data_IF_195911279026
#
_entry.id   IF_195911279026
#
_cell.length_a   1.000
_cell.length_b   1.000
_cell.length_c   1.000
_cell.angle_alpha   90.00
_cell.angle_beta   90.00
_cell.angle_gamma   90.00
#
_symmetry.space_group_name_H-M   'P 1'
#
loop_
_entity.id
_entity.type
_entity.pdbx_description
1 polymer ?
#
# COMPACT_ATOMS: atom_id res chain seq x y z
N UNK A 1 6.71 -17.92 3.80
CA UNK A 1 7.58 -17.14 3.57
C UNK A 1 7.89 -16.08 5.30
N UNK A 2 9.58 -16.09 4.79
CA UNK A 2 9.40 -14.91 5.58
C UNK A 2 9.42 -13.57 5.43
N UNK A 3 8.44 -13.00 6.79
CA UNK A 3 7.86 -11.64 6.32
C UNK A 3 9.18 -10.44 6.10
N UNK A 4 9.79 -10.27 5.07
CA UNK A 4 10.87 -9.69 4.71
C UNK A 4 10.58 -8.21 4.64
N UNK A 5 11.02 -7.22 5.13
CA UNK A 5 11.04 -5.19 4.20
C UNK A 5 11.39 -5.21 2.81
N UNK A 6 10.41 -4.78 2.48
CA UNK A 6 10.87 -4.92 0.47
C UNK A 6 10.66 -3.60 0.56
N UNK A 7 11.95 -2.15 -0.28
CA UNK A 7 12.19 -1.43 -1.17
C UNK A 7 11.53 -1.51 -2.38
N UNK A 8 10.52 -0.99 -2.71
CA UNK A 8 10.31 -0.71 -3.98
C UNK A 8 9.78 0.49 -4.74
N UNK A 9 9.74 0.54 -6.13
CA UNK A 9 8.87 1.89 -6.40
C UNK A 9 7.16 1.61 -6.42
N UNK A 10 6.46 2.41 -5.62
CA UNK A 10 4.79 1.59 -5.93
C UNK A 10 3.94 2.82 -7.32
N UNK A 11 2.95 2.66 -7.28
CA UNK A 11 2.70 3.02 -8.16
C UNK A 11 1.98 4.63 -7.97
N UNK A 12 2.47 5.36 -6.61
CA UNK A 12 2.19 6.28 -5.96
C UNK A 12 3.29 7.24 -6.40
N UNK A 13 4.67 6.19 -4.87
CA UNK A 13 5.99 7.13 -4.28
C UNK A 13 6.55 5.69 -4.17
N UNK A 14 7.93 5.81 -3.50
CA UNK A 14 8.56 4.82 -3.27
C UNK A 14 8.47 4.57 -1.93
N UNK A 15 7.81 2.80 -1.80
CA UNK A 15 7.57 2.75 -0.61
C UNK A 15 8.10 1.24 -0.19
N UNK A 16 7.85 0.93 1.60
CA UNK A 16 7.57 -0.01 2.50
C UNK A 16 7.19 -0.68 2.06
N UNK A 17 7.57 -2.62 1.72
CA UNK A 17 6.44 -2.86 1.60
C UNK A 17 6.66 -4.29 2.56
N UNK A 18 5.53 -4.86 3.35
CA UNK A 18 5.79 -6.03 3.84
C UNK A 18 4.24 -6.90 4.12
N UNK A 19 4.31 -7.86 4.50
CA UNK A 19 3.01 -8.83 5.44
C UNK A 19 3.53 -8.78 6.61
N UNK A 20 4.63 -8.31 7.38
CA UNK A 20 4.76 -8.05 8.46
C UNK A 20 4.35 -6.43 8.62
N UNK A 21 3.67 -5.81 9.60
CA UNK A 21 3.09 -4.54 10.24
C UNK A 21 4.63 -4.07 10.78
N UNK A 22 4.99 -5.11 11.42
CA UNK A 22 6.13 -4.41 12.42
C UNK A 22 7.49 -4.04 12.01
N UNK A 23 7.04 -5.15 10.78
CA UNK A 23 8.69 -4.23 10.30
C UNK A 23 8.86 -3.34 9.36
N UNK A 24 7.40 -2.71 9.20
CA UNK A 24 7.16 -1.27 8.66
C UNK A 24 7.01 -0.36 9.77
N UNK A 25 6.46 -0.37 10.83
CA UNK A 25 6.79 0.32 12.15
C UNK A 25 8.04 0.37 12.58
N UNK A 26 8.87 -0.39 12.57
CA UNK A 26 10.56 -0.87 12.96
C UNK A 26 10.90 0.21 12.17
N UNK A 27 11.18 0.32 10.34
CA UNK A 27 11.62 1.32 9.39
C UNK A 27 11.24 2.44 9.39
N UNK A 28 9.99 2.68 10.09
CA UNK A 28 9.15 4.07 9.68
C UNK A 28 9.42 4.84 11.50
N UNK A 29 10.09 3.84 12.19
CA UNK A 29 10.41 4.47 14.18
C UNK A 29 9.42 5.21 14.39
N UNK A 30 8.25 4.48 13.90
CA UNK A 30 6.73 4.72 14.30
C UNK A 30 6.03 3.86 15.23
N UNK A 31 5.39 4.58 16.26
CA UNK A 31 4.30 3.85 17.52
C UNK A 31 3.90 2.79 16.60
N UNK A 32 3.65 1.15 17.44
CA UNK A 32 2.86 0.46 16.83
C UNK A 32 1.54 0.29 17.10
N UNK A 33 0.41 -0.38 16.23
CA UNK A 33 -1.18 -0.10 16.20
C UNK A 33 -2.06 0.87 15.48
N UNK A 34 -0.73 1.61 14.25
CA UNK A 34 -1.75 2.30 13.47
C UNK A 34 -1.47 1.17 11.92
N UNK A 35 -2.50 1.50 11.37
CA UNK A 35 -3.14 0.90 10.00
C UNK A 35 -2.54 1.43 9.35
N UNK A 36 -2.01 0.40 8.12
CA UNK A 36 -1.25 0.68 6.95
C UNK A 36 -2.25 0.43 5.95
N UNK A 37 -1.70 0.92 4.92
CA UNK A 37 -2.41 0.72 3.77
C UNK A 37 -2.57 -1.10 3.48
N UNK A 38 -3.08 -1.68 2.91
CA UNK A 38 -3.12 -3.24 2.33
C UNK A 38 -3.37 -3.08 0.69
N UNK A 39 -2.19 -3.28 0.07
CA UNK A 39 -2.45 -3.61 -1.64
C UNK A 39 -2.47 -4.62 -1.67
N UNK A 40 -3.32 -5.02 -2.82
CA UNK A 40 -3.53 -6.20 -2.91
C UNK A 40 -3.34 -6.15 -4.95
N UNK A 41 -3.10 -7.42 -5.24
CA UNK A 41 -2.93 -7.43 -6.70
C UNK A 41 -4.23 -7.36 -7.44
N UNK A 42 -5.02 -8.09 -7.03
CA UNK A 42 -6.42 -7.94 -7.43
C UNK A 42 -7.86 -7.51 -6.75
N UNK A 43 -8.73 -7.66 -7.42
CA UNK A 43 -10.64 -7.18 -6.63
C UNK A 43 -10.52 -8.62 -5.99
N UNK A 44 -10.30 -9.84 -6.59
CA UNK A 44 -10.38 -11.34 -5.78
C UNK A 44 -9.69 -11.06 -4.75
N UNK A 45 -8.70 -10.92 -4.42
CA UNK A 45 -7.44 -10.93 -3.43
C UNK A 45 -8.27 -10.02 -2.39
N UNK A 46 -8.54 -8.98 -2.78
CA UNK A 46 -9.14 -7.98 -1.86
C UNK A 46 -10.59 -8.70 -0.90
N UNK A 47 -11.26 -9.47 -1.89
CA UNK A 47 -12.68 -9.85 -1.47
C UNK A 47 -12.38 -11.06 -0.48
N UNK A 48 -11.16 -12.19 -0.63
CA UNK A 48 -10.16 -12.55 0.71
C UNK A 48 -10.46 -11.53 2.08
N UNK A 49 -10.52 -10.69 2.11
CA UNK A 49 -10.19 -9.97 3.38
C UNK A 49 -11.26 -8.95 3.64
N UNK A 50 -12.13 -8.83 2.89
CA UNK A 50 -13.34 -8.04 3.31
C UNK A 50 -14.03 -7.74 1.92
N UNK A 51 -15.53 -7.41 2.16
CA UNK A 51 -16.38 -7.32 1.39
C UNK A 51 -16.57 -6.29 0.34
N UNK A 52 -16.57 -5.99 -0.47
CA UNK A 52 -16.75 -4.87 -1.05
C UNK A 52 -18.52 -4.71 -1.68
N UNK A 53 -18.81 -3.36 -1.02
CA UNK A 53 -20.25 -3.01 -1.36
C UNK A 53 -20.13 -2.94 -3.22
N UNK A 54 -21.29 -3.49 -3.45
CA UNK A 54 -21.64 -3.96 -5.17
C UNK A 54 -21.62 -2.38 -5.94
N UNK A 55 -22.62 -1.61 -5.86
CA UNK A 55 -22.45 -0.54 -5.92
C UNK A 55 -21.40 0.06 -6.27
N UNK A 56 -19.64 0.00 -5.58
CA UNK A 56 -18.29 -0.07 -5.42
C UNK A 56 -17.47 -0.77 -6.38
N UNK A 57 -17.59 -2.34 -6.45
CA UNK A 57 -16.81 -2.91 -6.82
C UNK A 57 -16.10 -2.36 -8.04
N UNK A 58 -16.71 -1.97 -9.31
CA UNK A 58 -15.95 -1.53 -10.46
C UNK A 58 -15.02 -0.47 -10.33
N UNK A 59 -15.27 0.60 -9.33
CA UNK A 59 -14.73 1.84 -8.62
C UNK A 59 -13.68 1.15 -7.98
N UNK A 60 -13.59 0.27 -7.02
CA UNK A 60 -12.42 -0.35 -6.58
C UNK A 60 -11.47 -1.01 -7.45
N UNK A 61 -12.65 -1.92 -8.79
CA UNK A 61 -11.25 -2.23 -9.47
C UNK A 61 -10.69 -1.55 -10.24
N UNK A 62 -11.20 -0.26 -10.90
CA UNK A 62 -10.75 -0.11 -11.90
C UNK A 62 -10.43 1.41 -11.18
N UNK A 63 -10.18 2.37 -10.28
CA UNK A 63 -8.94 3.70 -9.83
C UNK A 63 -7.85 2.89 -9.78
N UNK A 64 -6.99 4.56 -10.22
CA UNK A 64 -5.17 4.16 -10.18
C UNK A 64 -4.76 5.11 -9.16
N UNK A 65 -4.10 4.58 -8.21
CA UNK A 65 -3.74 5.56 -7.36
C UNK A 65 -4.60 5.67 -6.34
N UNK A 66 -5.33 5.21 -5.79
CA UNK A 66 -6.53 5.53 -5.26
C UNK A 66 -7.00 4.46 -3.95
N UNK A 67 -6.54 4.60 -2.49
CA UNK A 67 -6.93 4.20 -1.40
C UNK A 67 -8.45 3.99 -1.59
N UNK A 68 -9.27 3.21 -0.44
CA UNK A 68 -10.92 3.23 0.04
C UNK A 68 -10.59 2.39 1.34
N UNK A 69 -11.20 2.81 1.78
CA UNK A 69 -10.97 2.76 3.34
C UNK A 69 -12.73 2.26 3.22
N UNK A 70 -12.60 0.53 3.48
CA UNK A 70 -14.05 -0.52 3.01
C UNK A 70 -15.12 -0.25 4.42
N UNK A 71 -15.78 -1.13 4.23
CA UNK A 71 -16.85 -0.46 5.48
C UNK A 71 -16.46 -1.59 6.70
N UNK A 72 -15.46 -1.95 6.62
CA UNK A 72 -14.69 -2.92 8.23
C UNK A 72 -13.91 -1.99 8.74
N UNK A 73 -13.68 -0.71 7.86
CA UNK A 73 -12.61 -0.03 8.27
C UNK A 73 -10.89 -0.01 7.89
N UNK A 74 -10.93 -1.69 6.94
CA UNK A 74 -9.63 -1.53 6.23
C UNK A 74 -9.63 -0.78 5.24
N UNK A 75 -8.31 -0.37 4.91
CA UNK A 75 -7.73 0.45 4.17
C UNK A 75 -7.00 -0.32 2.83
N UNK A 76 -7.76 0.12 1.37
CA UNK A 76 -7.23 -1.18 0.62
C UNK A 76 -6.62 -0.35 -0.76
N UNK A 77 -5.58 -0.89 -1.35
CA UNK A 77 -5.53 -0.38 -3.08
C UNK A 77 -5.24 -1.29 -3.57
N UNK A 78 -6.22 -1.51 -4.39
CA UNK A 78 -6.13 -2.66 -5.87
C UNK A 78 -4.74 -2.02 -6.68
N UNK A 79 -3.44 -2.60 -6.67
CA UNK A 79 -2.52 -2.11 -7.73
C UNK A 79 -2.97 -2.53 -9.34
N UNK A 80 -2.40 -1.85 -10.33
CA UNK A 80 -2.65 -2.19 -11.48
C UNK A 80 -1.94 -1.55 -12.27
N UNK A 81 -1.05 -2.72 -13.26
CA UNK A 81 -0.08 -2.37 -14.59
C UNK A 81 0.83 -1.84 -13.74
N UNK A 82 2.21 -2.13 -12.96
CA UNK A 82 2.98 -1.69 -12.81
C UNK A 82 3.64 -2.43 -12.08
N UNK A 83 5.17 -1.77 -12.23
CA UNK A 83 6.02 -3.19 -12.04
C UNK A 83 6.39 -3.63 -10.72
N UNK A 84 5.63 -2.77 -10.00
CA UNK A 84 5.67 -3.23 -8.45
C UNK A 84 4.80 -4.73 -8.25
N UNK A 85 3.11 -4.74 -9.38
CA UNK A 85 3.16 -5.55 -9.73
C UNK A 85 3.98 -6.94 -9.11
N UNK A 86 5.19 -7.15 -9.55
CA UNK A 86 5.67 -8.33 -9.81
C UNK A 86 5.95 -8.79 -8.47
N UNK A 87 6.40 -8.17 -7.44
CA UNK A 87 6.00 -8.28 -6.06
C UNK A 87 4.88 -8.94 -5.92
N UNK A 88 3.58 -7.84 -5.98
CA UNK A 88 2.44 -8.27 -5.53
C UNK A 88 2.05 -9.49 -6.04
N UNK A 89 2.04 -10.25 -7.10
CA UNK A 89 2.17 -10.97 -7.47
C UNK A 89 2.39 -12.03 -7.13
N UNK A 90 3.36 -12.13 -6.68
CA UNK A 90 4.06 -12.81 -5.79
C UNK A 90 3.59 -13.27 -4.28
N UNK A 91 3.34 -11.82 -3.86
CA UNK A 91 2.77 -11.98 -2.11
C UNK A 91 0.97 -12.20 -1.83
N UNK A 92 0.74 -11.84 -3.25
CA UNK A 92 -0.54 -11.49 -3.42
C UNK A 92 -0.99 -10.11 -2.98
N UNK A 93 -0.74 -9.84 -1.18
CA UNK A 93 -1.01 -8.84 -0.87
C UNK A 93 0.62 -8.53 -0.19
N UNK A 94 0.35 -7.24 0.68
CA UNK A 94 0.85 -6.46 1.41
C UNK A 94 0.49 -5.33 1.83
N UNK A 95 1.09 -4.92 2.83
CA UNK A 95 0.98 -3.42 3.48
C UNK A 95 2.27 -2.31 2.85
N UNK A 96 1.62 -1.46 2.37
CA UNK A 96 2.10 -0.24 2.29
C UNK A 96 2.48 0.64 2.80
N UNK A 97 3.26 1.37 2.48
CA UNK A 97 3.74 2.64 3.31
C UNK A 97 5.24 3.43 2.20
N UNK A 98 4.97 5.02 2.78
CA UNK A 98 6.08 5.65 1.98
C UNK A 98 7.33 5.25 2.31
N UNK A 99 8.04 5.29 1.71
CA UNK A 99 9.51 4.61 2.54
C UNK A 99 10.26 5.83 3.14
N UNK A 100 9.91 6.62 3.90
CA UNK A 100 10.33 7.83 4.75
C UNK A 100 10.35 7.36 6.28
N UNK A 101 10.73 8.31 6.87
CA UNK A 101 10.58 8.28 8.57
C UNK A 101 9.61 8.78 8.78
N UNK A 102 8.80 8.52 9.98
CA UNK A 102 7.46 8.70 10.07
C UNK A 102 7.65 10.68 10.28
N UNK A 103 6.75 11.53 9.27
CA UNK A 103 6.90 12.80 9.33
C UNK A 103 8.41 13.38 8.18
N UNK A 104 8.70 12.86 8.26
CA UNK A 104 9.44 13.04 7.40
C UNK A 104 9.71 12.96 5.99
N UNK A 105 10.71 13.85 4.91
CA UNK A 105 11.05 13.69 3.65
C UNK A 105 12.00 11.98 3.20
N UNK A 106 11.72 11.98 1.75
CA UNK A 106 12.42 10.56 1.79
C UNK A 106 13.83 10.80 1.89
N UNK A 107 14.77 9.83 2.11
CA UNK A 107 16.14 9.69 2.02
C UNK A 107 16.53 8.00 2.06
N UNK A 108 16.76 8.30 0.37
CA UNK A 108 17.54 6.91 -0.13
C UNK A 108 18.83 6.26 0.79
N UNK A 109 19.55 6.82 1.35
CA UNK A 109 20.84 6.18 1.85
C UNK A 109 20.17 5.20 3.32
N UNK A 110 19.46 5.64 4.01
CA UNK A 110 18.30 5.28 4.97
C UNK A 110 17.37 3.95 4.60
N UNK A 111 16.69 4.67 3.43
CA UNK A 111 15.56 3.56 3.17
C UNK A 111 16.18 2.26 2.57
N UNK A 112 17.19 2.42 2.36
CA UNK A 112 18.07 1.05 1.71
C UNK A 112 18.62 0.37 2.55
N UNK A 113 19.47 0.99 3.51
CA UNK A 113 19.91 0.53 4.35
C UNK A 113 18.64 -0.73 5.67
N UNK A 114 17.56 -0.06 6.18
CA UNK A 114 16.57 -0.52 7.10
C UNK A 114 15.74 -1.82 6.40
N UNK A 115 16.09 -2.52 4.70
CA UNK A 115 15.11 -2.88 4.06
C UNK A 115 16.30 -4.65 4.00
N UNK A 116 15.50 -5.71 3.86
CA UNK A 116 16.26 -6.25 3.71
C UNK A 116 16.50 -6.79 2.09
N UNK A 117 15.23 -6.20 1.28
CA UNK A 117 15.53 -6.21 -0.35
C UNK A 117 15.63 -5.43 -0.67
N UNK A 118 16.06 -4.97 -1.59
CA UNK A 118 15.89 -3.50 -2.87
C UNK A 118 14.60 -4.36 -4.05
N UNK A 119 13.71 -4.13 -4.56
CA UNK A 119 13.34 -4.44 -5.86
C UNK A 119 13.06 -3.22 -6.87
N UNK A 120 13.82 -2.97 -6.89
CA UNK A 120 13.97 -1.55 -8.37
C UNK A 120 15.11 -1.60 -9.10
N UNK A 121 14.92 -1.19 -10.21
CA UNK A 121 16.09 -0.74 -11.20
C UNK A 121 16.60 0.56 -11.39
N UNK A 122 15.25 1.19 -11.25
CA UNK A 122 15.49 3.07 -9.97
C UNK A 122 14.47 3.57 -9.54
N UNK A 123 14.89 4.04 -8.58
CA UNK A 123 13.52 4.69 -7.73
C UNK A 123 13.62 6.14 -7.88
N UNK A 124 12.55 6.93 -8.20
CA UNK A 124 12.18 7.80 -8.25
C UNK A 124 11.14 8.56 -7.32
N UNK A 125 12.05 9.24 -6.38
CA UNK A 125 11.25 10.57 -5.22
C UNK A 125 10.16 11.02 -5.80
N UNK A 126 9.96 11.01 -7.14
CA UNK A 126 8.46 12.00 -7.71
C UNK A 126 7.01 11.46 -7.81
N UNK A 127 6.32 11.76 -6.77
CA UNK A 127 4.74 11.30 -7.39
C UNK A 127 3.87 11.60 -5.88
N UNK A 128 2.47 11.90 -6.57
CA UNK A 128 1.70 12.58 -5.38
C UNK A 128 1.50 11.25 -4.52
N UNK A 129 0.86 11.71 -3.13
CA UNK A 129 0.43 10.47 -2.65
C UNK A 129 -0.99 9.50 -3.18
N UNK A 130 -1.79 8.88 -2.71
CA UNK A 130 -2.97 8.43 -3.40
C UNK A 130 -4.39 9.28 -2.78
N UNK A 131 -4.91 9.81 -3.43
CA UNK A 131 -6.39 9.65 -3.32
C UNK A 131 -7.47 8.41 -2.40
N UNK A 132 -7.62 8.68 -1.06
CA UNK A 132 -8.20 8.17 -0.43
C UNK A 132 -9.91 8.86 -0.23
N UNK A 133 -10.75 7.47 -0.50
CA UNK A 133 -12.07 7.34 0.11
C UNK A 133 -12.83 6.91 0.87
N UNK A 134 -13.77 7.11 1.69
CA UNK A 134 -14.17 6.06 2.34
C UNK A 134 -15.88 5.67 1.98
N UNK A 135 -16.19 4.04 1.61
CA UNK A 135 -16.62 3.72 1.14
C UNK A 135 -17.76 3.34 2.10
N UNK A 136 -19.31 3.79 2.16
CA UNK A 136 -20.06 3.37 2.54
C UNK A 136 -21.22 1.98 2.08
N UNK A 137 -21.98 1.97 2.23
CA UNK A 137 -22.92 1.01 1.69
C UNK A 137 -23.44 1.47 -0.04
N UNK A 138 -23.87 2.61 0.41
CA UNK A 138 -24.37 3.43 -0.83
C UNK A 138 -23.56 5.09 -1.61
N UNK A 139 -22.98 5.55 -0.14
CA UNK A 139 -21.89 7.07 -0.15
C UNK A 139 -20.89 6.56 -0.36
N UNK A 140 -20.04 7.89 -0.85
CA UNK A 140 -18.52 7.81 -1.04
C UNK A 140 -18.11 8.65 -0.26
N UNK A 141 -17.47 8.99 1.01
CA UNK A 141 -16.94 10.19 1.27
C UNK A 141 -14.98 10.42 0.71
N UNK A 142 -15.00 11.75 0.16
CA UNK A 142 -13.62 12.16 -0.20
C UNK A 142 -12.59 12.51 1.80
N UNK A 143 -11.75 11.66 1.60
CA UNK A 143 -10.60 12.33 2.73
C UNK A 143 -9.37 13.00 2.68
N UNK A 144 -9.20 12.96 1.32
CA UNK A 144 -7.74 13.48 0.55
C UNK A 144 -6.83 13.13 -0.68
#
# INVERSE_FOLDING_TARGET
MKNLLYLAQTDTTIGFISQDATKIDQAKKRLPNKHYIRTVNSLATLQKFSRVPNRHKNRVRRSKQTTFIIPNGLSFRVIKEYEHNLLLDRLEWAYSSSANLSGAEYEEGYARVVVEVVVASSLKAKGKASTIYRLGTNGIQFIR
#
